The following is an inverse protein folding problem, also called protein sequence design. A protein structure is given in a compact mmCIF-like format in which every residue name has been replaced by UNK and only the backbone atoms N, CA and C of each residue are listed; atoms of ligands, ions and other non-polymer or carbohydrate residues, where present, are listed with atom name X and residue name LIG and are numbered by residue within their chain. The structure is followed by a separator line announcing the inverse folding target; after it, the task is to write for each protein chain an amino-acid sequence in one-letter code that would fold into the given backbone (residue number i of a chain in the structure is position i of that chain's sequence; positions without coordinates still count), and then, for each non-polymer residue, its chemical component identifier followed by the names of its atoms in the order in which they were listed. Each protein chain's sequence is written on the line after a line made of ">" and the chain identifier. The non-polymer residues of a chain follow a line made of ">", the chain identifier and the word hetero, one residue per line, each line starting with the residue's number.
data_IF_137313023116
#
_entry.id   IF_137313023116
#
_cell.length_a   1.000
_cell.length_b   1.000
_cell.length_c   1.000
_cell.angle_alpha   90.00
_cell.angle_beta   90.00
_cell.angle_gamma   90.00
#
_symmetry.space_group_name_H-M   'P 1'
#
loop_
_entity.id
_entity.type
_entity.pdbx_description
1 polymer ?
2 non-polymer ?
3 non-polymer ?
4 non-polymer ?
5 non-polymer ?
6 water ?
#
# COMPACT_ATOMS: atom_id res chain seq x y z
N UNK A 4 7.67 -5.94 29.24
CA UNK A 4 8.33 -6.03 27.90
C UNK A 4 7.44 -5.42 26.77
N UNK A 5 7.80 -4.20 26.37
CA UNK A 5 7.12 -3.49 25.27
C UNK A 5 8.08 -3.24 24.11
N UNK A 6 7.78 -3.83 22.95
CA UNK A 6 8.65 -3.75 21.78
C UNK A 6 8.05 -2.89 20.66
N UNK A 7 8.84 -1.95 20.14
CA UNK A 7 8.45 -1.15 18.97
C UNK A 7 9.27 -1.50 17.75
N UNK A 8 8.59 -1.58 16.61
CA UNK A 8 9.21 -2.09 15.41
C UNK A 8 8.89 -1.26 14.17
N UNK A 9 9.96 -0.96 13.43
CA UNK A 9 9.94 -0.14 12.22
C UNK A 9 9.90 -1.05 10.98
N UNK A 10 9.18 -0.62 9.94
CA UNK A 10 9.11 -1.35 8.65
C UNK A 10 9.08 -0.42 7.46
N UNK A 11 9.56 -0.89 6.31
CA UNK A 11 9.58 -0.10 5.07
C UNK A 11 9.13 -0.90 3.86
N UNK A 12 8.39 -0.26 2.97
CA UNK A 12 7.90 -0.91 1.75
C UNK A 12 8.01 0.00 0.55
N UNK A 13 8.22 -0.61 -0.60
CA UNK A 13 8.32 0.13 -1.86
C UNK A 13 7.72 -0.71 -3.02
N UNK A 14 6.94 -0.07 -3.89
CA UNK A 14 6.33 -0.79 -5.02
C UNK A 14 6.23 0.07 -6.28
N UNK A 15 6.23 -0.59 -7.44
CA UNK A 15 6.05 0.07 -8.72
C UNK A 15 5.10 -0.73 -9.60
N UNK A 16 4.23 -0.04 -10.34
CA UNK A 16 3.48 -0.66 -11.45
C UNK A 16 3.48 0.22 -12.71
N UNK A 17 3.50 -0.41 -13.88
CA UNK A 17 3.46 0.29 -15.16
C UNK A 17 2.04 0.58 -15.61
N UNK A 18 1.84 1.70 -16.30
CA UNK A 18 0.56 2.00 -16.90
C UNK A 18 0.31 1.08 -18.08
N UNK A 19 -0.95 0.76 -18.32
CA UNK A 19 -1.31 -0.28 -19.27
C UNK A 19 -2.81 -0.37 -19.49
N UNK A 20 -3.20 -0.67 -20.73
CA UNK A 20 -4.60 -0.62 -21.11
C UNK A 20 -5.28 0.66 -20.67
N UNK A 21 -6.39 0.51 -19.95
CA UNK A 21 -7.21 1.65 -19.57
C UNK A 21 -8.33 1.23 -18.61
N UNK A 22 -9.23 2.16 -18.32
CA UNK A 22 -9.94 2.16 -17.05
C UNK A 22 -9.46 3.25 -16.11
N UNK A 23 -10.14 3.38 -14.98
CA UNK A 23 -9.55 4.02 -13.80
C UNK A 23 -8.32 3.25 -13.30
N UNK A 24 -7.56 3.87 -12.41
CA UNK A 24 -6.58 3.15 -11.60
C UNK A 24 -7.16 3.00 -10.22
N UNK A 25 -6.58 2.11 -9.42
CA UNK A 25 -6.97 1.94 -8.03
C UNK A 25 -5.76 2.21 -7.17
N UNK A 26 -5.86 3.18 -6.28
CA UNK A 26 -4.74 3.62 -5.46
C UNK A 26 -5.25 3.85 -4.05
N UNK A 27 -4.67 3.16 -3.07
CA UNK A 27 -5.15 3.25 -1.70
C UNK A 27 -6.61 2.83 -1.58
N UNK A 28 -7.03 1.90 -2.43
CA UNK A 28 -8.42 1.44 -2.45
C UNK A 28 -9.40 2.30 -3.24
N UNK A 29 -8.97 3.51 -3.64
CA UNK A 29 -9.85 4.46 -4.31
C UNK A 29 -9.73 4.33 -5.84
N UNK A 30 -10.88 4.24 -6.51
CA UNK A 30 -10.96 4.22 -7.98
C UNK A 30 -10.80 5.65 -8.51
N UNK A 31 -9.69 5.94 -9.18
CA UNK A 31 -9.34 7.30 -9.62
C UNK A 31 -9.34 7.41 -11.15
N UNK A 32 -10.13 8.33 -11.73
CA UNK A 32 -10.20 8.37 -13.20
C UNK A 32 -8.84 8.75 -13.84
N UNK A 33 -8.49 8.08 -14.93
CA UNK A 33 -7.22 8.34 -15.61
C UNK A 33 -7.24 7.79 -17.03
N UNK A 34 -6.52 8.45 -17.94
CA UNK A 34 -6.44 8.02 -19.34
C UNK A 34 -6.05 6.55 -19.41
N UNK A 35 -5.09 6.10 -18.59
CA UNK A 35 -4.66 4.68 -18.61
C UNK A 35 -4.81 3.96 -17.27
N UNK A 36 -4.66 2.63 -17.29
CA UNK A 36 -4.79 1.83 -16.07
C UNK A 36 -3.44 1.31 -15.59
N UNK A 37 -3.48 0.44 -14.57
CA UNK A 37 -2.25 -0.14 -14.03
C UNK A 37 -2.09 -1.62 -14.37
N UNK A 38 -0.94 -1.97 -14.95
CA UNK A 38 -0.63 -3.37 -15.25
C UNK A 38 -0.18 -4.11 -14.00
N UNK A 39 -0.89 -5.18 -13.66
CA UNK A 39 -0.57 -5.97 -12.47
C UNK A 39 -1.25 -7.33 -12.52
N UNK A 40 -0.71 -8.28 -11.76
CA UNK A 40 -1.44 -9.50 -11.43
C UNK A 40 -2.69 -9.19 -10.61
N UNK A 41 -2.89 -7.92 -10.30
CA UNK A 41 -3.60 -7.52 -9.09
C UNK A 41 -4.56 -6.36 -9.33
N UNK A 42 -5.05 -5.77 -8.24
CA UNK A 42 -5.43 -4.36 -8.24
C UNK A 42 -4.44 -3.52 -9.04
N UNK A 43 -3.19 -3.96 -9.06
CA UNK A 43 -2.08 -3.06 -9.31
C UNK A 43 -1.88 -1.93 -8.32
N UNK A 44 -2.63 -1.98 -7.23
CA UNK A 44 -2.70 -0.87 -6.28
C UNK A 44 -1.35 -0.73 -5.58
N UNK A 45 -0.50 0.14 -6.11
CA UNK A 45 0.86 0.30 -5.58
C UNK A 45 0.88 0.86 -4.16
N UNK A 46 -0.13 1.63 -3.78
CA UNK A 46 -0.12 2.24 -2.46
C UNK A 46 -0.31 1.16 -1.39
N UNK A 47 -1.31 0.30 -1.57
CA UNK A 47 -1.58 -0.73 -0.59
C UNK A 47 -0.49 -1.81 -0.59
N UNK A 48 0.10 -2.08 -1.75
CA UNK A 48 1.22 -3.01 -1.81
C UNK A 48 2.40 -2.50 -1.00
N UNK A 49 2.80 -1.25 -1.23
CA UNK A 49 3.94 -0.71 -0.50
C UNK A 49 3.62 -0.71 1.00
N UNK A 50 2.39 -0.34 1.34
CA UNK A 50 1.95 -0.37 2.73
C UNK A 50 1.96 -1.79 3.33
N UNK A 51 1.39 -2.76 2.62
CA UNK A 51 1.39 -4.14 3.10
C UNK A 51 2.82 -4.60 3.40
N UNK A 52 3.76 -4.28 2.50
CA UNK A 52 5.16 -4.67 2.69
C UNK A 52 5.79 -3.99 3.90
N UNK A 53 5.45 -2.72 4.14
CA UNK A 53 5.96 -2.00 5.31
C UNK A 53 5.51 -2.69 6.59
N UNK A 54 4.25 -3.09 6.63
CA UNK A 54 3.68 -3.80 7.77
C UNK A 54 4.33 -5.18 7.97
N UNK A 55 4.41 -5.98 6.90
CA UNK A 55 5.07 -7.28 7.01
C UNK A 55 6.55 -7.13 7.37
N UNK A 56 7.20 -6.08 6.87
CA UNK A 56 8.61 -5.83 7.16
C UNK A 56 8.84 -5.58 8.64
N UNK A 57 7.95 -4.82 9.27
CA UNK A 57 8.11 -4.50 10.67
C UNK A 57 7.88 -5.75 11.52
N UNK A 58 7.00 -6.64 11.05
CA UNK A 58 6.72 -7.88 11.78
C UNK A 58 7.69 -9.01 11.41
N UNK A 59 8.67 -8.72 10.55
CA UNK A 59 9.58 -9.74 10.00
C UNK A 59 8.88 -10.96 9.38
N UNK A 60 7.76 -10.71 8.71
CA UNK A 60 7.05 -11.76 7.98
C UNK A 60 7.38 -11.81 6.49
N UNK A 61 8.43 -11.11 6.05
CA UNK A 61 8.83 -11.13 4.65
C UNK A 61 8.26 -10.00 3.82
N UNK A 62 7.32 -10.35 2.93
CA UNK A 62 6.65 -9.41 2.02
C UNK A 62 5.49 -10.11 1.29
N UNK A 63 4.71 -9.33 0.51
CA UNK A 63 3.56 -9.85 -0.24
C UNK A 63 3.92 -10.96 -1.22
N UNK A 64 5.08 -10.87 -1.88
CA UNK A 64 5.51 -11.89 -2.85
C UNK A 64 5.74 -13.26 -2.22
N UNK A 65 6.12 -13.26 -0.95
CA UNK A 65 6.25 -14.48 -0.20
C UNK A 65 4.88 -14.97 0.30
N UNK A 66 4.06 -14.07 0.86
CA UNK A 66 2.73 -14.45 1.37
C UNK A 66 1.73 -14.73 0.26
N UNK A 67 1.79 -13.97 -0.83
CA UNK A 67 0.82 -14.11 -1.92
C UNK A 67 1.53 -14.26 -3.28
N UNK A 68 2.03 -15.48 -3.59
CA UNK A 68 2.79 -15.78 -4.82
C UNK A 68 2.12 -15.38 -6.15
N UNK A 69 2.92 -14.77 -7.03
CA UNK A 69 2.61 -14.54 -8.46
C UNK A 69 2.05 -15.76 -9.18
N UNK A 70 2.53 -16.93 -8.76
CA UNK A 70 2.20 -18.25 -9.32
C UNK A 70 0.75 -18.69 -9.01
N UNK A 71 0.26 -18.35 -7.82
CA UNK A 71 -1.09 -18.74 -7.39
C UNK A 71 -2.18 -17.88 -8.09
N UNK A 72 -3.07 -18.52 -8.89
CA UNK A 72 -4.10 -17.75 -9.61
C UNK A 72 -5.30 -17.37 -8.73
N UNK A 73 -5.21 -17.68 -7.43
CA UNK A 73 -6.19 -17.23 -6.44
C UNK A 73 -6.05 -15.73 -6.14
N UNK A 74 -4.92 -15.16 -6.58
CA UNK A 74 -4.64 -13.73 -6.37
C UNK A 74 -4.77 -12.88 -7.66
N UNK A 75 -5.17 -13.52 -8.77
CA UNK A 75 -5.33 -12.80 -10.04
C UNK A 75 -6.54 -11.88 -9.98
N UNK A 76 -6.29 -10.58 -10.17
CA UNK A 76 -7.32 -9.54 -10.08
C UNK A 76 -7.77 -9.24 -8.65
N UNK A 77 -7.07 -9.80 -7.65
CA UNK A 77 -7.47 -9.70 -6.23
C UNK A 77 -7.52 -8.26 -5.73
N UNK A 78 -8.55 -7.98 -4.94
CA UNK A 78 -8.70 -6.74 -4.24
C UNK A 78 -7.48 -6.64 -3.31
N UNK A 79 -6.62 -5.65 -3.53
CA UNK A 79 -5.42 -5.45 -2.71
C UNK A 79 -5.74 -5.17 -1.24
N UNK A 80 -6.96 -4.70 -0.97
CA UNK A 80 -7.47 -4.54 0.40
C UNK A 80 -7.67 -5.89 1.10
N UNK A 81 -8.05 -6.93 0.36
CA UNK A 81 -8.12 -8.30 0.88
C UNK A 81 -6.74 -8.74 1.33
N UNK A 82 -5.73 -8.45 0.51
CA UNK A 82 -4.35 -8.81 0.82
C UNK A 82 -3.85 -8.07 2.06
N UNK A 83 -4.14 -6.77 2.13
CA UNK A 83 -3.83 -5.96 3.28
C UNK A 83 -4.46 -6.50 4.57
N UNK A 84 -5.76 -6.82 4.54
CA UNK A 84 -6.44 -7.35 5.73
C UNK A 84 -5.90 -8.72 6.15
N UNK A 85 -5.61 -9.57 5.17
CA UNK A 85 -5.00 -10.88 5.40
C UNK A 85 -3.60 -10.76 6.01
N UNK A 86 -2.76 -9.93 5.38
CA UNK A 86 -1.45 -9.65 5.91
C UNK A 86 -1.58 -9.12 7.33
N UNK A 87 -2.54 -8.21 7.56
CA UNK A 87 -2.73 -7.62 8.89
C UNK A 87 -3.21 -8.62 9.94
N UNK A 88 -4.11 -9.53 9.54
CA UNK A 88 -4.58 -10.60 10.43
C UNK A 88 -3.39 -11.40 10.99
N UNK A 89 -2.46 -11.78 10.11
CA UNK A 89 -1.29 -12.55 10.49
C UNK A 89 -0.34 -11.76 11.35
N UNK A 90 -0.19 -10.47 11.04
CA UNK A 90 0.63 -9.61 11.84
C UNK A 90 0.04 -9.60 13.25
N UNK A 91 -1.27 -9.44 13.36
CA UNK A 91 -1.90 -9.41 14.68
C UNK A 91 -1.80 -10.74 15.43
N UNK A 92 -1.83 -11.85 14.70
CA UNK A 92 -1.68 -13.18 15.29
C UNK A 92 -0.29 -13.38 15.93
N UNK A 93 0.73 -12.65 15.48
CA UNK A 93 2.04 -12.66 16.16
C UNK A 93 2.07 -11.69 17.34
N UNK A 94 0.94 -11.06 17.64
CA UNK A 94 0.79 -10.18 18.80
C UNK A 94 1.11 -8.71 18.61
N UNK A 95 1.13 -8.22 17.37
CA UNK A 95 1.42 -6.79 17.16
C UNK A 95 0.14 -5.96 17.09
N UNK A 96 0.26 -4.71 17.49
CA UNK A 96 -0.80 -3.73 17.26
C UNK A 96 -0.21 -2.56 16.47
N UNK A 97 -1.07 -1.77 15.83
CA UNK A 97 -0.62 -0.65 15.01
C UNK A 97 -0.17 0.53 15.85
N UNK A 98 1.02 1.03 15.56
CA UNK A 98 1.45 2.35 16.03
C UNK A 98 0.94 3.37 15.03
N UNK A 99 1.63 3.54 13.90
CA UNK A 99 1.15 4.43 12.85
C UNK A 99 1.73 4.06 11.50
N UNK A 100 1.10 4.55 10.43
CA UNK A 100 1.66 4.38 9.10
C UNK A 100 1.71 5.69 8.35
N UNK A 101 2.65 5.75 7.40
CA UNK A 101 2.82 6.90 6.53
C UNK A 101 3.19 6.42 5.13
N UNK A 102 2.49 6.95 4.13
CA UNK A 102 2.59 6.49 2.75
C UNK A 102 2.95 7.68 1.83
N UNK A 103 3.76 7.44 0.81
CA UNK A 103 4.15 8.48 -0.14
C UNK A 103 3.97 7.96 -1.56
N UNK A 104 2.96 8.47 -2.26
CA UNK A 104 2.71 8.11 -3.66
C UNK A 104 3.64 8.95 -4.53
N UNK A 105 4.34 8.31 -5.46
CA UNK A 105 5.20 9.05 -6.36
C UNK A 105 4.64 8.91 -7.75
N UNK A 106 4.04 9.99 -8.26
CA UNK A 106 3.31 9.96 -9.52
C UNK A 106 3.27 11.36 -10.11
N UNK A 107 3.46 11.41 -11.43
CA UNK A 107 3.31 12.65 -12.19
C UNK A 107 1.84 13.06 -12.29
N UNK A 108 0.97 12.05 -12.40
CA UNK A 108 -0.47 12.21 -12.61
C UNK A 108 -1.05 10.82 -12.43
N UNK A 109 -2.35 10.71 -12.07
CA UNK A 109 -3.35 11.77 -11.81
C UNK A 109 -3.13 12.46 -10.47
N UNK A 110 -3.88 13.54 -10.21
CA UNK A 110 -3.83 14.24 -8.90
C UNK A 110 -4.25 13.31 -7.78
N UNK A 111 -3.46 13.24 -6.71
CA UNK A 111 -3.75 12.31 -5.61
C UNK A 111 -4.45 13.00 -4.46
N UNK A 112 -4.11 14.27 -4.24
CA UNK A 112 -4.67 15.04 -3.13
C UNK A 112 -6.18 14.91 -2.87
N UNK A 113 -7.03 15.01 -3.92
CA UNK A 113 -8.47 14.90 -3.65
C UNK A 113 -8.90 13.56 -3.09
N UNK A 114 -8.12 12.52 -3.38
CA UNK A 114 -8.50 11.14 -3.03
C UNK A 114 -7.91 10.67 -1.72
N UNK A 115 -7.05 11.49 -1.12
CA UNK A 115 -6.32 11.09 0.07
C UNK A 115 -7.22 10.83 1.28
N UNK A 116 -8.21 11.71 1.56
CA UNK A 116 -9.14 11.41 2.66
C UNK A 116 -9.82 10.04 2.54
N UNK A 117 -10.29 9.72 1.34
CA UNK A 117 -10.99 8.45 1.14
C UNK A 117 -10.04 7.26 1.31
N UNK A 118 -8.78 7.41 0.90
CA UNK A 118 -7.76 6.36 1.08
C UNK A 118 -7.55 6.11 2.57
N UNK A 119 -7.49 7.20 3.33
CA UNK A 119 -7.24 7.07 4.74
C UNK A 119 -8.39 6.32 5.40
N UNK A 120 -9.62 6.58 4.96
CA UNK A 120 -10.80 5.88 5.48
C UNK A 120 -10.63 4.37 5.22
N UNK A 121 -10.39 4.01 3.96
CA UNK A 121 -10.17 2.62 3.60
C UNK A 121 -9.04 1.97 4.44
N UNK A 122 -7.88 2.63 4.53
CA UNK A 122 -6.76 2.04 5.24
C UNK A 122 -7.08 1.86 6.73
N UNK A 123 -7.64 2.89 7.35
CA UNK A 123 -7.97 2.87 8.78
C UNK A 123 -8.99 1.77 9.06
N UNK A 124 -9.92 1.60 8.13
CA UNK A 124 -10.91 0.58 8.24
C UNK A 124 -10.23 -0.76 8.20
N UNK A 125 -9.46 -0.99 7.13
CA UNK A 125 -8.75 -2.25 6.92
C UNK A 125 -7.80 -2.63 8.08
N UNK A 126 -7.23 -1.63 8.75
CA UNK A 126 -6.29 -1.88 9.84
C UNK A 126 -6.94 -1.76 11.21
N UNK A 127 -8.26 -1.59 11.23
CA UNK A 127 -9.03 -1.42 12.45
C UNK A 127 -8.49 -0.34 13.37
N UNK A 128 -7.99 0.75 12.80
CA UNK A 128 -7.42 1.85 13.61
C UNK A 128 -8.16 3.17 13.40
N UNK A 129 -7.79 4.17 14.19
CA UNK A 129 -8.32 5.49 13.96
C UNK A 129 -7.59 6.12 12.75
N UNK A 130 -8.28 7.01 12.03
CA UNK A 130 -7.67 7.72 10.91
C UNK A 130 -6.42 8.51 11.30
N UNK A 131 -6.35 8.98 12.54
CA UNK A 131 -5.21 9.73 13.03
C UNK A 131 -3.90 8.97 12.90
N UNK A 132 -3.97 7.64 12.83
CA UNK A 132 -2.78 6.81 12.74
C UNK A 132 -2.39 6.51 11.29
N UNK A 133 -3.13 7.07 10.34
CA UNK A 133 -2.85 6.86 8.91
C UNK A 133 -2.54 8.17 8.18
N UNK A 134 -1.35 8.27 7.59
CA UNK A 134 -1.03 9.40 6.72
C UNK A 134 -0.70 8.96 5.29
N UNK A 135 -1.22 9.69 4.32
CA UNK A 135 -0.89 9.46 2.92
C UNK A 135 -0.55 10.81 2.28
N UNK A 136 0.54 10.83 1.50
CA UNK A 136 0.93 12.03 0.76
C UNK A 136 1.35 11.69 -0.66
N UNK A 137 1.55 12.70 -1.49
CA UNK A 137 2.03 12.48 -2.83
C UNK A 137 3.14 13.45 -3.21
N UNK A 138 4.05 12.97 -4.06
CA UNK A 138 5.02 13.85 -4.70
C UNK A 138 5.15 13.50 -6.17
N UNK A 139 5.42 14.52 -6.95
CA UNK A 139 5.68 14.38 -8.37
C UNK A 139 7.20 14.41 -8.51
N UNK A 140 7.75 13.82 -9.57
CA UNK A 140 9.20 13.95 -9.77
C UNK A 140 9.55 14.95 -10.89
N UNK A 141 8.66 15.92 -11.10
CA UNK A 141 8.89 17.04 -12.02
C UNK A 141 9.29 16.59 -13.41
N UNK A 142 8.57 15.60 -13.95
CA UNK A 142 8.81 15.12 -15.32
C UNK A 142 10.07 14.26 -15.49
N UNK A 143 10.79 14.02 -14.39
CA UNK A 143 12.01 13.22 -14.42
C UNK A 143 11.73 11.75 -14.13
N UNK A 144 12.51 10.88 -14.76
CA UNK A 144 12.36 9.45 -14.57
C UNK A 144 11.16 8.75 -15.21
N UNK A 145 10.99 7.46 -14.89
CA UNK A 145 9.90 6.67 -15.46
C UNK A 145 8.53 7.16 -14.96
N UNK A 146 8.54 7.65 -13.73
CA UNK A 146 7.42 8.29 -13.09
C UNK A 146 7.09 9.62 -13.83
N UNK A 147 8.14 10.42 -14.08
CA UNK A 147 7.98 11.75 -14.64
C UNK A 147 7.54 11.73 -16.09
N UNK A 148 7.92 10.67 -16.79
CA UNK A 148 7.50 10.44 -18.16
C UNK A 148 6.13 9.73 -18.26
N UNK A 149 5.42 9.57 -17.14
CA UNK A 149 4.12 8.91 -17.17
C UNK A 149 4.15 7.45 -17.60
N UNK A 150 5.27 6.76 -17.37
CA UNK A 150 5.38 5.33 -17.68
C UNK A 150 4.81 4.42 -16.57
N UNK A 151 4.76 4.93 -15.34
CA UNK A 151 4.21 4.15 -14.22
C UNK A 151 4.08 4.96 -12.96
N UNK A 152 3.72 4.28 -11.87
CA UNK A 152 3.58 4.91 -10.54
C UNK A 152 4.37 4.11 -9.52
N UNK A 153 5.08 4.81 -8.63
CA UNK A 153 5.82 4.19 -7.55
C UNK A 153 5.20 4.63 -6.23
N UNK A 154 5.41 3.85 -5.18
CA UNK A 154 4.94 4.26 -3.87
C UNK A 154 5.83 3.72 -2.73
N UNK A 155 6.01 4.51 -1.67
CA UNK A 155 6.73 4.07 -0.47
C UNK A 155 5.82 4.12 0.74
N UNK A 156 6.16 3.35 1.76
CA UNK A 156 5.44 3.38 3.01
C UNK A 156 6.41 3.06 4.13
N UNK A 157 6.20 3.68 5.29
CA UNK A 157 6.86 3.24 6.50
C UNK A 157 5.77 2.95 7.53
N UNK A 158 6.08 2.05 8.46
CA UNK A 158 5.12 1.59 9.49
C UNK A 158 5.83 1.35 10.81
N UNK A 159 5.12 1.64 11.89
CA UNK A 159 5.59 1.37 13.23
C UNK A 159 4.59 0.47 13.94
N UNK A 160 5.06 -0.71 14.36
CA UNK A 160 4.25 -1.65 15.11
C UNK A 160 4.63 -1.67 16.60
N UNK A 161 3.67 -2.05 17.43
CA UNK A 161 3.88 -2.21 18.88
C UNK A 161 3.56 -3.65 19.29
N UNK A 162 4.32 -4.20 20.23
CA UNK A 162 4.01 -5.52 20.80
C UNK A 162 4.18 -5.55 22.31
N UNK A 163 3.10 -5.87 23.03
CA UNK A 163 3.12 -6.02 24.50
C UNK A 163 3.30 -7.49 24.95
N UNK A 164 4.15 -7.72 25.96
CA UNK A 164 4.43 -9.10 26.45
C UNK A 164 4.21 -9.42 27.98
N UNK A 165 3.98 -8.43 28.87
CA UNK A 165 3.95 -6.96 28.61
C UNK A 165 5.16 -6.25 29.23
X LIG B 1 2.48 -4.24 -6.49
X LIG C 1 -1.71 15.50 -5.57
X LIG C 1 -0.66 15.16 -6.08
X LIG C 1 -0.64 14.21 -7.02
X LIG C 1 0.52 13.83 -7.58
X LIG C 1 0.49 12.90 -8.48
X LIG C 1 1.72 14.42 -7.23
X LIG C 1 1.73 15.43 -6.27
X LIG C 1 0.50 15.78 -5.69
X LIG C 1 0.38 16.83 -4.68
X LIG C 1 0.36 18.02 -5.48
X LIG C 1 1.05 18.98 -4.73
X LIG C 1 1.65 20.06 -5.63
X LIG C 1 2.58 20.84 -4.88
X LIG C 1 3.72 20.11 -3.98
X LIG C 1 4.67 19.34 -5.00
X LIG C 1 4.39 21.07 -3.07
X LIG C 1 3.01 18.90 -3.32
X LIG C 1 2.24 18.15 -4.27
X LIG C 1 1.54 16.95 -3.71
X LIG C 1 0.99 17.29 -2.46
X LIG D 1 12.87 5.34 -0.69
X LIG E 1 12.63 6.52 -12.38
X LIG E 1 13.75 7.17 -12.93
X LIG E 1 12.56 6.78 -10.90
X LIG E 1 11.78 7.75 -10.42
X LIG E 1 11.01 8.61 -11.39
X LIG E 1 11.02 7.47 -9.16
X LIG E 1 11.84 6.68 -8.18
X LIG E 1 10.83 6.37 -7.11
X LIG E 1 11.14 6.61 -5.83
X LIG E 1 12.46 7.18 -5.46
X LIG E 1 10.19 6.32 -4.70
X LIG E 1 15.15 6.41 -13.04
X LIG E 1 16.29 7.50 -12.85
X LIG E 1 15.28 5.28 -11.92
X LIG E 1 15.12 5.71 -14.50
X LIG E 1 15.29 6.46 -15.91
X LIG E 1 16.54 7.44 -15.88
X LIG E 1 15.54 5.35 -17.00
X LIG E 1 13.99 7.28 -16.30
#
# INVERSE_FOLDING_TARGET
>A
GSHMLEMRIGHGFDVHAFGGEGPIIIGGVRIPYEKGLLAHSDGDVALHALTDALLGAAALGDIGKLFPDTDPAFKGADSRELLREAWRRIQAKGYTLGNVDVTIIAQAPKMLPHIPQMRVFIAEDLGCHMDDVNVKATTTEKLGFTGRGEGIACEAVALLIKATK
>B hetero
1 ZN ZN
>C hetero
1 CC7 O2 C2 N3 C4 N4 C5 C6 N1 C1' O4' C4' C5' O5' P O2P O1P O3' C3' C2' O2'
>D hetero
1 MG MG
>E hetero
1 GPP C1 O1 C2 C3 C4 C5 C6 C7 C8 C9 C10 PA O1A O2A O3A PB O1B O2B O3B
#
